data_IF_852762015656
#
_entry.id   IF_852762015656
#
_cell.length_a   1.000
_cell.length_b   1.000
_cell.length_c   1.000
_cell.angle_alpha   90.00
_cell.angle_beta   90.00
_cell.angle_gamma   90.00
#
_symmetry.space_group_name_H-M   'P 1'
#
loop_
_entity.id
_entity.type
_entity.pdbx_description
1 polymer ?
#
# COMPACT_ATOMS: atom_id res chain seq x y z
N UNK A 1 -10.93 9.14 -7.08
CA UNK A 1 -9.94 7.48 -7.85
C UNK A 1 -9.40 7.80 -8.98
N UNK A 2 -8.95 8.46 -10.08
CA UNK A 2 -8.59 7.41 -11.05
C UNK A 2 -6.71 8.79 -11.06
N UNK A 3 -7.35 10.37 -10.54
CA UNK A 3 -6.49 11.00 -10.52
C UNK A 3 -5.34 10.36 -9.08
N UNK A 4 -5.75 10.21 -7.86
CA UNK A 4 -5.12 9.55 -6.59
C UNK A 4 -4.24 8.59 -6.75
N UNK A 5 -5.18 7.23 -7.15
CA UNK A 5 -4.51 5.75 -7.62
C UNK A 5 -3.54 5.59 -9.04
N UNK A 6 -3.73 6.74 -9.78
CA UNK A 6 -3.12 6.82 -10.81
C UNK A 6 -3.58 5.23 -12.01
N UNK A 7 -4.51 4.83 -11.88
CA UNK A 7 -4.72 3.50 -12.67
C UNK A 7 -6.12 3.92 -13.88
N UNK A 8 -6.34 4.02 -14.90
CA UNK A 8 -7.06 4.44 -16.20
C UNK A 8 -8.16 3.22 -16.00
N UNK A 9 -9.49 3.82 -14.78
CA UNK A 9 -10.37 2.98 -14.63
C UNK A 9 -11.90 2.93 -15.91
N UNK A 10 -11.17 4.23 -16.20
CA UNK A 10 -12.61 4.39 -17.25
C UNK A 10 -12.02 3.54 -18.54
N UNK A 11 -11.14 3.15 -18.62
CA UNK A 11 -11.17 1.93 -19.37
C UNK A 11 -10.97 0.66 -19.30
N UNK A 12 -11.75 0.15 -17.75
CA UNK A 12 -11.71 -0.99 -17.04
C UNK A 12 -13.58 -1.11 -17.04
N UNK A 13 -13.71 -2.27 -18.18
CA UNK A 13 -15.50 -2.58 -18.85
C UNK A 13 -16.15 -2.98 -17.47
N UNK A 14 -15.23 -4.07 -16.68
CA UNK A 14 -15.30 -4.82 -15.68
C UNK A 14 -16.13 -4.39 -14.86
N UNK A 15 -15.34 -3.06 -13.93
CA UNK A 15 -15.83 -2.07 -13.53
C UNK A 15 -16.25 -1.37 -13.98
N UNK A 16 -16.56 -0.65 -14.68
CA UNK A 16 -17.98 0.10 -15.03
C UNK A 16 -19.09 -0.97 -14.93
N UNK A 17 -19.37 -1.82 -15.72
CA UNK A 17 -20.51 -2.63 -14.82
C UNK A 17 -20.63 -2.95 -13.59
N UNK A 18 -19.64 -3.15 -12.90
CA UNK A 18 -19.98 -3.67 -11.61
C UNK A 18 -20.63 -2.02 -10.73
N UNK A 19 -19.69 -1.15 -10.95
CA UNK A 19 -19.92 0.13 -10.09
C UNK A 19 -21.97 0.56 -11.35
N UNK A 20 -22.05 -0.06 -11.94
CA UNK A 20 -23.46 0.01 -12.22
C UNK A 20 -24.28 -0.66 -11.62
N UNK A 21 -24.43 -2.05 -11.72
CA UNK A 21 -24.49 -3.19 -11.06
C UNK A 21 -24.91 -2.88 -9.35
N UNK A 22 -23.78 -2.32 -8.77
CA UNK A 22 -23.53 -1.80 -7.78
C UNK A 22 -24.61 -1.02 -6.70
N UNK A 23 -24.70 0.77 -7.56
CA UNK A 23 -24.72 1.64 -7.51
C UNK A 23 -26.56 1.37 -7.49
N UNK A 24 -27.17 1.01 -8.78
CA UNK A 24 -28.21 0.45 -9.40
C UNK A 24 -29.63 -0.38 -8.17
N UNK A 25 -28.87 -0.94 -6.91
CA UNK A 25 -29.02 -1.50 -6.19
C UNK A 25 -28.63 -0.50 -4.81
N UNK A 26 -28.16 0.15 -4.92
CA UNK A 26 -27.39 0.76 -3.72
C UNK A 26 -28.20 1.86 -3.50
N UNK A 27 -28.09 2.73 -4.50
CA UNK A 27 -29.33 3.95 -4.69
C UNK A 27 -30.90 3.45 -4.11
N UNK A 28 -31.50 2.21 -4.25
CA UNK A 28 -32.92 1.91 -3.85
C UNK A 28 -32.51 1.62 -2.34
N UNK A 29 -32.11 1.23 -1.73
CA UNK A 29 -31.25 0.82 -0.04
C UNK A 29 -30.82 2.48 0.52
N UNK A 30 -30.12 3.04 -0.22
CA UNK A 30 -30.13 4.19 0.36
C UNK A 30 -30.86 4.86 0.56
N UNK A 31 -31.83 5.58 -0.70
CA UNK A 31 -33.28 6.21 -1.06
C UNK A 31 -34.38 5.76 0.27
N UNK A 32 -34.21 4.46 0.59
CA UNK A 32 -35.20 3.84 1.70
C UNK A 32 -34.59 3.55 3.36
N UNK A 33 -33.78 3.81 3.52
CA UNK A 33 -32.81 4.21 4.81
C UNK A 33 -32.55 2.37 5.33
N UNK A 34 -32.23 1.60 3.94
CA UNK A 34 -32.29 0.38 4.31
C UNK A 34 -30.40 -0.35 4.43
N UNK A 35 -30.12 -0.10 5.99
CA UNK A 35 -29.27 -0.55 6.04
C UNK A 35 -28.55 -1.78 5.59
N UNK A 36 -26.87 -1.79 5.21
CA UNK A 36 -26.19 -3.28 4.84
C UNK A 36 -25.19 -3.03 5.39
N UNK A 37 -25.16 -4.23 6.19
CA UNK A 37 -23.65 -4.85 6.93
C UNK A 37 -22.85 -5.40 5.49
N UNK A 38 -21.63 -4.77 6.09
CA UNK A 38 -20.69 -5.42 5.34
C UNK A 38 -19.67 -5.97 6.53
N UNK A 39 -19.65 -7.76 6.87
CA UNK A 39 -18.77 -8.27 8.06
C UNK A 39 -17.27 -7.78 7.81
N UNK A 40 -16.87 -7.41 6.11
CA UNK A 40 -15.31 -7.45 6.48
C UNK A 40 -15.03 -6.28 6.09
N UNK A 41 -15.55 -4.95 6.78
CA UNK A 41 -15.00 -3.80 6.72
C UNK A 41 -13.72 -3.70 7.33
N UNK A 42 -13.40 -4.56 8.60
CA UNK A 42 -12.25 -4.20 9.35
C UNK A 42 -11.22 -5.14 8.45
N UNK A 43 -11.63 -6.11 7.98
CA UNK A 43 -10.61 -6.64 7.22
C UNK A 43 -10.17 -5.65 5.73
N UNK A 44 -11.22 -5.63 4.80
CA UNK A 44 -11.15 -4.53 4.38
C UNK A 44 -10.16 -2.64 4.21
N UNK A 45 -10.09 -2.53 4.88
CA UNK A 45 -9.65 -1.42 5.59
C UNK A 45 -8.09 -1.61 6.07
N UNK A 46 -8.14 -3.15 6.38
CA UNK A 46 -6.68 -3.33 6.90
C UNK A 46 -5.85 -3.52 5.78
N UNK A 47 -6.45 -4.16 4.69
CA UNK A 47 -5.70 -5.21 3.56
C UNK A 47 -5.72 -3.61 2.73
N UNK A 48 -6.33 -3.03 2.39
CA UNK A 48 -6.58 -1.53 1.41
C UNK A 48 -6.84 -0.49 1.84
N UNK A 49 -6.15 -0.27 2.73
CA UNK A 49 -6.06 1.15 3.13
C UNK A 49 -6.62 2.37 2.42
N UNK A 50 -5.43 2.30 1.63
CA UNK A 50 -5.44 3.81 0.83
C UNK A 50 -6.72 3.56 -0.31
N UNK A 51 -7.11 2.71 -0.77
CA UNK A 51 -7.95 2.31 -1.39
C UNK A 51 -9.71 2.72 -1.30
N UNK A 52 -9.83 2.30 -0.14
CA UNK A 52 -10.69 2.66 0.62
C UNK A 52 -10.38 4.27 1.15
N UNK A 53 -10.14 5.26 1.72
CA UNK A 53 -9.66 6.19 2.26
C UNK A 53 -10.02 7.08 0.88
N UNK A 54 -9.67 6.67 -0.21
CA UNK A 54 -9.37 7.29 -1.40
C UNK A 54 -10.89 7.44 -2.21
N UNK A 55 -11.36 6.50 -1.42
CA UNK A 55 -12.84 6.27 -2.16
C UNK A 55 -13.94 6.98 -1.13
N UNK A 56 -13.77 6.76 0.08
CA UNK A 56 -14.21 7.56 1.35
C UNK A 56 -14.28 9.13 0.89
N UNK A 57 -13.22 9.67 0.51
CA UNK A 57 -13.24 11.02 0.43
C UNK A 57 -13.78 11.33 -1.21
N UNK A 58 -14.07 10.91 -2.09
CA UNK A 58 -14.30 10.60 -3.50
C UNK A 58 -16.29 10.92 -3.23
N UNK A 59 -16.67 9.83 -2.44
CA UNK A 59 -17.70 9.61 -2.17
C UNK A 59 -18.17 11.09 -1.26
N UNK A 60 -17.41 11.68 -0.29
CA UNK A 60 -17.62 12.38 0.80
C UNK A 60 -18.05 13.68 0.00
N UNK A 61 -17.18 14.03 -1.03
CA UNK A 61 -17.00 15.20 -1.86
C UNK A 61 -18.18 14.78 -2.96
N UNK A 62 -18.89 13.60 -2.97
CA UNK A 62 -19.72 13.66 -3.86
C UNK A 62 -21.75 13.20 -3.05
N UNK A 63 -21.52 13.43 -1.52
CA UNK A 63 -22.54 13.52 -0.98
C UNK A 63 -22.58 14.98 -0.83
N UNK A 64 -21.68 15.79 -1.24
CA UNK A 64 -22.06 17.31 -0.99
C UNK A 64 -23.01 17.86 -2.18
N UNK A 65 -22.69 17.28 -3.52
CA UNK A 65 -23.54 17.73 -4.76
C UNK A 65 -25.16 16.76 -5.01
N UNK A 66 -24.92 15.92 -3.99
CA UNK A 66 -26.68 14.90 -4.10
C UNK A 66 -26.49 14.56 -3.18
N UNK A 67 -26.48 15.02 -1.85
CA UNK A 67 -27.43 14.86 -0.79
C UNK A 67 -26.96 13.13 -0.86
N UNK A 68 -26.52 12.68 -0.87
CA UNK A 68 -26.75 10.54 -0.60
C UNK A 68 -25.53 10.61 0.14
N UNK A 69 -26.21 10.13 0.77
CA UNK A 69 -25.10 9.49 2.38
C UNK A 69 -24.66 8.46 1.52
N UNK A 70 -23.19 7.95 1.87
CA UNK A 70 -23.26 5.83 1.73
C UNK A 70 -22.33 6.00 3.03
N UNK A 71 -22.83 4.70 3.78
CA UNK A 71 -22.37 3.78 4.82
C UNK A 71 -21.02 3.53 4.49
N UNK A 72 -20.38 3.30 5.57
CA UNK A 72 -18.98 2.57 5.61
C UNK A 72 -18.69 1.22 5.00
N UNK A 73 -20.30 0.50 4.81
CA UNK A 73 -20.10 -0.80 4.54
C UNK A 73 -20.44 -0.57 2.92
N UNK A 74 -20.86 0.11 2.39
CA UNK A 74 -21.13 0.21 0.91
C UNK A 74 -19.63 0.75 0.62
N UNK A 75 -18.98 1.56 1.35
CA UNK A 75 -17.58 1.99 0.55
C UNK A 75 -16.99 0.81 0.31
N UNK A 76 -16.68 -0.26 1.68
CA UNK A 76 -16.09 -1.43 1.91
C UNK A 76 -16.44 -2.23 0.50
N UNK A 77 -17.76 -2.01 0.01
CA UNK A 77 -18.06 -3.03 -1.13
C UNK A 77 -17.46 -2.41 -2.37
N UNK A 78 -17.80 -0.96 -2.79
CA UNK A 78 -17.33 -0.56 -3.65
C UNK A 78 -15.47 -0.51 -3.44
N UNK A 79 -14.72 -0.33 -2.32
CA UNK A 79 -13.34 -0.96 -2.36
C UNK A 79 -12.77 -2.12 -2.88
N UNK A 80 -13.52 -3.23 -2.86
CA UNK A 80 -13.68 -4.66 -3.65
C UNK A 80 -13.41 -4.44 -4.99
N UNK A 81 -14.71 -3.69 -5.78
CA UNK A 81 -14.54 -3.67 -7.19
C UNK A 81 -13.39 -2.81 -7.86
N UNK A 82 -12.98 -1.58 -6.85
CA UNK A 82 -12.01 -0.89 -6.80
C UNK A 82 -10.47 -1.33 -7.34
N UNK A 83 -10.17 -2.11 -5.88
CA UNK A 83 -9.42 -3.38 -5.59
C UNK A 83 -8.51 -4.50 -7.06
N UNK A 84 -9.94 -4.84 -7.21
CA UNK A 84 -9.77 -5.75 -7.96
C UNK A 84 -9.65 -5.22 -9.82
N UNK A 85 -9.71 -3.84 -9.54
CA UNK A 85 -9.55 -3.44 -10.90
C UNK A 85 -8.62 -2.42 -10.95
N UNK A 86 -7.71 -1.93 -9.95
CA UNK A 86 -6.25 -2.29 -9.78
C UNK A 86 -5.10 -3.22 -10.13
N UNK A 87 -6.19 -4.39 -9.44
CA UNK A 87 -5.49 -5.60 -9.99
C UNK A 87 -5.50 -6.32 -11.35
N UNK A 88 -6.37 -5.84 -12.11
CA UNK A 88 -6.31 -6.06 -13.21
C UNK A 88 -5.86 -5.49 -14.53
N UNK A 89 -5.89 -4.23 -13.86
CA UNK A 89 -4.88 -3.05 -14.61
C UNK A 89 -3.36 -2.39 -14.33
N UNK A 90 -3.18 -3.18 -13.25
CA UNK A 90 -1.91 -3.10 -12.65
C UNK A 90 -0.67 -4.52 -13.03
N UNK A 91 -1.68 -5.31 -13.44
CA UNK A 91 -0.99 -6.45 -13.78
C UNK A 91 -0.33 -6.37 -15.06
N UNK A 92 0.84 -5.96 -14.57
CA UNK A 92 2.05 -6.02 -16.14
C UNK A 92 2.69 -7.18 -16.17
N UNK A 93 2.28 -8.02 -16.68
CA UNK A 93 3.48 -9.72 -17.18
C UNK A 93 4.58 -9.14 -17.36
N UNK A 94 5.48 -9.80 -16.28
CA UNK A 94 6.88 -9.44 -16.52
C UNK A 94 7.58 -10.67 -17.01
N UNK A 95 8.32 -9.84 -18.66
CA UNK A 95 8.89 -10.74 -19.34
C UNK A 95 10.24 -11.25 -19.16
N UNK A 96 10.23 -12.70 -18.39
CA UNK A 96 11.43 -13.48 -17.92
C UNK A 96 12.24 -14.26 -19.30
N UNK A 97 13.34 -14.32 -19.37
CA UNK A 97 14.41 -14.78 -19.84
C UNK A 97 15.13 -15.30 -19.20
N UNK A 98 15.29 -16.80 -19.24
CA UNK A 98 16.27 -17.73 -18.76
C UNK A 98 17.54 -18.22 -19.30
N UNK A 99 18.55 -17.88 -18.60
CA UNK A 99 19.75 -17.76 -19.45
C UNK A 99 20.61 -19.66 -18.42
N UNK A 100 20.54 -20.52 -18.87
CA UNK A 100 20.76 -22.01 -18.52
C UNK A 100 22.15 -22.39 -18.82
N UNK A 101 22.81 -22.95 -18.30
CA UNK A 101 24.24 -23.61 -18.38
C UNK A 101 23.85 -24.92 -18.80
N UNK A 102 22.93 -25.88 -17.93
CA UNK A 102 22.38 -27.50 -18.46
C UNK A 102 21.74 -27.46 -19.90
N UNK A 103 21.87 -26.79 -20.85
CA UNK A 103 21.18 -26.84 -21.58
C UNK A 103 19.75 -27.20 -21.79
N UNK A 104 18.96 -27.55 -22.53
CA UNK A 104 17.48 -27.61 -23.20
C UNK A 104 16.33 -28.33 -22.05
N UNK A 105 16.99 -29.49 -21.11
CA UNK A 105 16.33 -30.26 -20.31
C UNK A 105 15.71 -29.60 -18.99
N UNK A 106 17.12 -28.46 -18.87
CA UNK A 106 16.59 -27.93 -17.30
C UNK A 106 16.07 -26.15 -17.54
N UNK A 107 16.68 -25.80 -18.90
CA UNK A 107 15.59 -24.69 -19.42
C UNK A 107 14.07 -24.84 -19.56
N UNK A 108 13.43 -26.12 -20.20
CA UNK A 108 12.16 -26.40 -19.99
C UNK A 108 11.50 -26.58 -18.87
N UNK A 109 12.39 -27.63 -17.93
CA UNK A 109 11.90 -27.16 -16.28
C UNK A 109 11.40 -26.33 -15.64
N UNK A 110 12.66 -25.20 -15.75
CA UNK A 110 12.90 -24.65 -15.20
C UNK A 110 11.80 -23.23 -15.85
N UNK A 111 11.05 -23.14 -17.22
CA UNK A 111 10.61 -22.36 -17.86
C UNK A 111 9.06 -22.88 -17.02
N UNK A 112 8.45 -24.56 -17.29
CA UNK A 112 7.88 -24.77 -16.65
C UNK A 112 6.95 -24.57 -15.03
N UNK A 113 8.33 -24.66 -14.27
CA UNK A 113 8.26 -24.09 -13.02
C UNK A 113 8.00 -22.84 -13.24
N UNK A 114 8.37 -21.65 -13.12
CA UNK A 114 8.66 -20.44 -13.43
C UNK A 114 6.84 -19.84 -14.30
N UNK A 115 6.56 -20.22 -15.40
CA UNK A 115 5.41 -19.74 -15.66
C UNK A 115 4.43 -20.99 -14.31
N UNK A 116 4.14 -21.51 -13.91
CA UNK A 116 3.75 -21.95 -13.08
C UNK A 116 3.71 -21.35 -11.79
N UNK A 117 4.43 -20.44 -11.10
CA UNK A 117 4.75 -19.84 -10.21
C UNK A 117 3.78 -18.54 -9.68
N UNK A 118 3.02 -17.55 -11.07
CA UNK A 118 2.55 -16.63 -10.66
C UNK A 118 2.15 -15.99 -12.69
N UNK A 119 0.74 -15.90 -12.87
CA UNK A 119 -0.06 -15.71 -13.83
C UNK A 119 0.84 -14.49 -14.43
N UNK A 120 1.61 -14.04 -13.41
CA UNK A 120 2.39 -12.59 -13.70
C UNK A 120 3.55 -12.77 -14.67
N UNK A 121 3.96 -13.57 -14.37
CA UNK A 121 5.39 -13.94 -15.12
C UNK A 121 5.25 -14.62 -16.54
N UNK A 122 5.67 -14.25 -17.64
CA UNK A 122 5.92 -14.88 -18.85
C UNK A 122 7.33 -14.88 -19.15
N UNK A 123 7.68 -16.22 -19.00
CA UNK A 123 8.69 -16.96 -20.10
C UNK A 123 8.93 -16.66 -21.25
N UNK A 124 9.28 -15.28 -21.95
CA UNK A 124 9.41 -15.25 -23.36
C UNK A 124 10.83 -15.98 -23.67
N UNK A 125 11.76 -16.52 -23.39
CA UNK A 125 13.03 -17.27 -24.04
C UNK A 125 13.71 -17.85 -23.48
N UNK A 126 14.17 -19.12 -23.52
CA UNK A 126 15.14 -19.47 -22.82
C UNK A 126 16.73 -19.43 -23.60
N UNK A 127 18.01 -19.25 -23.17
CA UNK A 127 19.13 -19.14 -24.02
C UNK A 127 20.19 -19.30 -23.42
N UNK A 128 21.23 -20.24 -23.72
CA UNK A 128 22.37 -20.45 -23.40
C UNK A 128 23.33 -19.43 -22.19
N UNK A 129 23.98 -19.55 -21.23
CA UNK A 129 24.70 -18.60 -20.34
C UNK A 129 25.15 -17.86 -21.20
N UNK A 130 26.39 -18.57 -22.18
CA UNK A 130 27.11 -18.05 -23.12
C UNK A 130 26.58 -16.69 -24.06
N UNK A 131 25.15 -16.89 -24.31
CA UNK A 131 24.68 -16.21 -25.32
C UNK A 131 23.98 -14.94 -24.69
N UNK A 132 23.97 -15.00 -23.25
CA UNK A 132 23.70 -13.47 -22.22
C UNK A 132 24.23 -12.05 -23.10
N UNK A 133 25.43 -12.12 -23.65
CA UNK A 133 26.33 -10.47 -24.03
C UNK A 133 25.78 -10.34 -25.46
N UNK A 134 24.93 -11.51 -26.17
CA UNK A 134 24.41 -11.15 -27.05
C UNK A 134 23.34 -11.20 -27.39
N UNK A 135 22.21 -10.81 -26.55
CA UNK A 135 20.81 -10.47 -26.30
C UNK A 135 20.11 -9.36 -26.18
N UNK A 136 19.40 -9.48 -26.34
CA UNK A 136 18.57 -8.10 -26.31
C UNK A 136 17.97 -7.98 -25.27
N UNK A 137 17.73 -7.43 -24.43
CA UNK A 137 16.92 -7.32 -23.19
C UNK A 137 15.81 -6.01 -22.98
N UNK A 138 15.87 -5.26 -24.10
CA UNK A 138 15.24 -4.05 -24.06
C UNK A 138 13.69 -4.28 -23.97
N UNK A 139 12.88 -5.89 -24.22
CA UNK A 139 11.61 -5.76 -23.43
C UNK A 139 11.88 -6.81 -22.69
N UNK A 140 13.10 -6.84 -21.58
CA UNK A 140 12.63 -8.35 -20.41
C UNK A 140 12.88 -7.52 -18.96
N UNK A 141 12.42 -7.84 -18.33
CA UNK A 141 11.67 -7.27 -16.79
C UNK A 141 12.97 -8.22 -16.02
N UNK A 142 12.67 -9.48 -16.17
CA UNK A 142 13.60 -10.36 -15.58
C UNK A 142 14.09 -11.73 -15.84
N UNK A 143 15.99 -11.32 -15.37
CA UNK A 143 16.70 -12.43 -16.22
C UNK A 143 16.79 -13.57 -14.92
N UNK A 144 16.81 -14.64 -15.20
CA UNK A 144 16.98 -15.69 -14.49
C UNK A 144 18.17 -16.86 -14.98
N UNK A 145 19.09 -16.84 -14.16
CA UNK A 145 20.29 -17.90 -14.52
C UNK A 145 20.48 -19.22 -13.49
N UNK A 146 21.17 -19.91 -13.74
CA UNK A 146 21.44 -21.51 -13.34
C UNK A 146 23.10 -21.29 -12.63
N UNK A 147 23.64 -20.12 -13.21
CA UNK A 147 24.76 -19.96 -12.70
C UNK A 147 25.63 -18.38 -12.77
N UNK A 148 26.45 -18.24 -12.20
CA UNK A 148 26.91 -16.79 -11.20
C UNK A 148 27.47 -16.36 -12.67
N UNK A 149 26.95 -15.18 -13.02
CA UNK A 149 27.35 -14.04 -14.36
C UNK A 149 28.95 -13.45 -13.57
N UNK A 150 29.80 -13.15 -14.59
CA UNK A 150 30.90 -12.65 -14.08
C UNK A 150 30.45 -11.06 -13.93
N UNK A 151 30.89 -10.66 -13.09
CA UNK A 151 30.73 -8.92 -12.97
C UNK A 151 31.13 -7.75 -13.87
N UNK A 152 31.61 -8.16 -15.09
CA UNK A 152 31.48 -7.70 -15.79
C UNK A 152 30.58 -7.82 -17.20
N UNK A 153 30.17 -9.11 -16.66
CA UNK A 153 28.86 -9.08 -18.27
C UNK A 153 27.94 -8.25 -17.10
N UNK A 154 27.20 -8.60 -15.76
CA UNK A 154 26.58 -7.95 -15.12
C UNK A 154 26.33 -6.28 -15.30
N UNK A 155 27.75 -6.23 -15.33
CA UNK A 155 27.72 -4.25 -15.67
C UNK A 155 27.57 -3.96 -17.27
N UNK A 156 27.62 -4.69 -17.85
CA UNK A 156 27.18 -4.49 -19.67
C UNK A 156 25.32 -5.17 -19.73
N UNK A 157 24.69 -5.55 -18.44
CA UNK A 157 23.51 -5.60 -18.78
C UNK A 157 22.65 -4.19 -18.52
N UNK A 158 21.39 -4.09 -18.97
CA UNK A 158 20.28 -2.57 -18.59
C UNK A 158 20.34 -2.85 -17.52
N UNK A 159 20.77 -1.23 -16.83
CA UNK A 159 19.87 -1.16 -15.55
C UNK A 159 18.17 -1.40 -14.77
N UNK A 160 17.24 -1.49 -15.95
CA UNK A 160 16.03 -1.86 -15.74
C UNK A 160 16.02 -2.95 -15.40
N UNK A 161 17.27 -3.92 -15.67
CA UNK A 161 16.93 -5.99 -15.89
C UNK A 161 17.21 -6.14 -14.39
N UNK A 162 16.21 -6.84 -13.93
CA UNK A 162 16.79 -7.74 -12.41
C UNK A 162 17.27 -8.89 -12.78
N UNK A 163 18.37 -9.44 -11.91
CA UNK A 163 18.98 -10.53 -12.58
C UNK A 163 19.15 -11.22 -11.00
N UNK A 164 18.30 -12.74 -11.11
CA UNK A 164 18.35 -13.94 -10.08
C UNK A 164 19.01 -15.09 -10.48
N UNK A 165 20.04 -15.82 -9.63
CA UNK A 165 20.58 -16.93 -9.42
C UNK A 165 19.68 -17.89 -8.96
N UNK A 166 18.94 -19.03 -9.84
CA UNK A 166 18.37 -19.84 -9.16
C UNK A 166 18.55 -21.29 -9.28
N UNK A 167 18.97 -22.69 -8.23
CA UNK A 167 19.02 -23.55 -8.36
C UNK A 167 18.68 -24.28 -9.89
N UNK A 168 19.32 -25.74 -10.35
CA UNK A 168 18.79 -26.07 -11.50
C UNK A 168 17.50 -26.65 -11.32
N UNK A 169 17.36 -27.11 -10.18
CA UNK A 169 16.13 -28.40 -9.55
C UNK A 169 15.39 -27.18 -8.98
N UNK A 170 15.15 -25.80 -8.99
CA UNK A 170 14.47 -24.97 -8.39
C UNK A 170 13.90 -25.30 -7.31
N UNK A 171 14.44 -24.50 -6.37
CA UNK A 171 14.03 -24.82 -5.05
C UNK A 171 13.15 -23.88 -4.45
N UNK A 172 12.38 -24.11 -3.09
CA UNK A 172 11.67 -23.30 -2.38
C UNK A 172 12.05 -22.30 -1.70
N UNK A 173 13.17 -21.81 -1.78
CA UNK A 173 13.74 -20.42 -2.05
C UNK A 173 14.31 -19.58 -2.97
N UNK A 174 14.10 -20.52 -4.00
CA UNK A 174 14.17 -19.82 -5.61
C UNK A 174 12.45 -19.03 -5.80
N UNK A 175 11.81 -20.01 -5.12
CA UNK A 175 10.38 -19.79 -5.68
C UNK A 175 10.74 -17.66 -4.72
N UNK A 176 10.69 -18.29 -3.28
CA UNK A 176 10.60 -16.82 -2.63
C UNK A 176 11.35 -16.02 -3.18
N UNK A 177 12.62 -15.82 -3.92
CA UNK A 177 13.04 -15.16 -4.42
C UNK A 177 12.63 -14.41 -5.06
N UNK A 178 11.85 -15.31 -6.63
CA UNK A 178 11.02 -14.84 -7.91
C UNK A 178 9.86 -13.78 -7.05
N UNK A 179 9.39 -14.53 -6.01
CA UNK A 179 8.19 -13.65 -5.94
C UNK A 179 7.86 -12.50 -4.88
N UNK A 180 9.15 -12.24 -4.84
CA UNK A 180 9.39 -11.05 -3.86
C UNK A 180 10.45 -10.29 -5.36
N UNK A 181 10.31 -10.15 -6.06
CA UNK A 181 11.24 -9.13 -7.67
C UNK A 181 9.97 -8.94 -7.42
N UNK A 182 8.65 -9.92 -8.01
CA UNK A 182 7.70 -9.68 -8.91
C UNK A 182 6.50 -8.66 -7.95
N UNK A 183 6.82 -8.76 -6.67
CA UNK A 183 6.16 -7.48 -6.01
C UNK A 183 6.57 -6.59 -5.68
N UNK A 184 8.22 -6.24 -6.04
CA UNK A 184 8.74 -5.15 -6.12
C UNK A 184 8.69 -4.58 -7.60
N UNK A 185 8.61 -4.95 -8.43
CA UNK A 185 8.48 -4.69 -9.71
C UNK A 185 7.08 -4.04 -9.83
N UNK A 186 6.18 -4.86 -9.77
CA UNK A 186 4.40 -4.52 -9.69
C UNK A 186 4.09 -3.60 -8.81
N UNK A 187 5.14 -2.84 -7.38
CA UNK A 187 4.66 -1.74 -6.70
C UNK A 187 5.77 -0.85 -6.95
N UNK A 188 5.42 0.10 -8.12
CA UNK A 188 6.64 0.88 -8.49
C UNK A 188 6.81 2.34 -7.54
N UNK A 189 6.18 1.91 -6.63
CA UNK A 189 5.41 2.96 -5.60
C UNK A 189 7.31 2.94 -4.71
N UNK A 190 8.19 1.66 -4.89
CA UNK A 190 9.48 2.06 -4.37
C UNK A 190 10.37 2.66 -4.66
N UNK A 191 9.87 3.29 -5.81
CA UNK A 191 11.35 4.14 -6.47
C UNK A 191 11.39 5.53 -5.64
N UNK A 192 12.30 5.51 -4.56
CA UNK A 192 12.79 6.52 -4.69
C UNK A 192 12.14 7.66 -4.71
N UNK A 193 11.18 7.80 -3.79
CA UNK A 193 10.67 9.44 -3.41
C UNK A 193 11.75 9.76 -2.37
N UNK A 194 12.14 11.33 -2.24
CA UNK A 194 12.55 11.84 -1.01
C UNK A 194 12.10 11.81 -0.16
N UNK A 195 12.42 11.19 0.85
CA UNK A 195 12.01 10.58 2.45
C UNK A 195 12.19 12.24 3.21
N UNK A 196 12.81 12.54 2.95
CA UNK A 196 13.80 14.30 3.00
C UNK A 196 13.09 15.12 3.26
N UNK A 197 11.38 15.27 2.52
CA UNK A 197 10.32 16.66 3.01
C UNK A 197 9.02 16.23 4.27
N UNK A 198 9.05 14.77 4.64
CA UNK A 198 7.83 14.31 5.42
C UNK A 198 8.93 14.34 6.80
N UNK A 199 8.06 15.32 8.34
CA UNK A 199 9.02 15.39 9.30
C UNK A 199 8.34 14.08 10.42
N UNK A 200 8.79 12.93 10.41
CA UNK A 200 8.71 12.30 11.40
C UNK A 200 8.71 12.47 12.64
N UNK A 201 7.65 12.65 13.93
CA UNK A 201 7.97 13.10 14.92
C UNK A 201 7.30 11.51 15.87
N UNK A 202 7.77 11.08 16.66
CA UNK A 202 7.48 10.30 17.69
C UNK A 202 7.13 11.22 19.21
N UNK A 203 5.65 10.76 19.45
CA UNK A 203 5.52 11.96 20.51
C UNK A 203 5.27 10.72 22.21
N UNK A 204 6.11 11.34 22.23
CA UNK A 204 6.17 10.71 24.02
C UNK A 204 4.63 11.86 25.16
N UNK A 205 3.66 10.72 25.09
CA UNK A 205 2.56 10.84 25.45
C UNK A 205 3.11 10.19 27.80
N UNK A 206 3.10 11.66 28.21
CA UNK A 206 3.37 11.62 29.88
C UNK A 206 2.72 10.51 30.30
N UNK A 207 1.41 10.24 29.58
CA UNK A 207 0.04 9.95 30.25
C UNK A 207 -0.47 8.99 29.02
N UNK A 208 -0.54 7.76 30.07
CA UNK A 208 -1.67 6.97 28.57
C UNK A 208 -3.22 8.10 28.66
N UNK A 209 -3.06 8.15 26.56
CA UNK A 209 -4.23 8.57 26.40
C UNK A 209 -5.95 8.13 26.95
N UNK A 210 -6.75 8.17 27.23
CA UNK A 210 -7.66 7.54 27.50
C UNK A 210 -8.79 7.99 26.95
N UNK A 211 -8.96 8.99 25.98
CA UNK A 211 -9.92 8.88 24.92
C UNK A 211 -9.49 9.50 23.32
N UNK A 212 -9.58 9.12 22.20
CA UNK A 212 -8.89 9.86 21.31
C UNK A 212 -9.20 11.19 20.88
N UNK A 213 -10.32 11.91 21.51
CA UNK A 213 -9.61 13.52 21.65
C UNK A 213 -8.59 13.85 22.49
N UNK A 214 -7.65 13.29 23.14
CA UNK A 214 -6.69 13.86 23.91
C UNK A 214 -5.41 13.72 22.47
N UNK A 215 -5.56 12.53 21.97
CA UNK A 215 -4.58 12.36 20.55
C UNK A 215 -5.11 13.37 19.52
N UNK A 216 -6.27 13.48 19.07
CA UNK A 216 -6.68 15.00 18.13
C UNK A 216 -6.13 16.58 18.83
N UNK A 217 -6.26 16.72 20.33
CA UNK A 217 -5.39 17.64 20.76
C UNK A 217 -4.31 17.88 20.62
N UNK A 218 -3.46 16.92 20.73
CA UNK A 218 -2.15 16.58 21.17
C UNK A 218 -1.16 16.81 19.81
N UNK A 219 -2.37 16.19 18.79
CA UNK A 219 -1.65 16.37 17.40
C UNK A 219 -1.72 17.87 16.54
N UNK A 220 -2.76 18.28 17.27
CA UNK A 220 -3.18 19.91 16.72
C UNK A 220 -2.02 20.85 17.84
N UNK A 221 -1.67 20.98 18.72
CA UNK A 221 -0.73 21.15 19.57
C UNK A 221 0.70 21.19 18.46
N UNK A 222 0.64 19.89 18.51
CA UNK A 222 2.77 19.78 17.46
C UNK A 222 2.24 20.31 15.75
N UNK A 223 1.41 20.32 15.60
CA UNK A 223 1.17 20.69 13.70
C UNK A 223 1.48 22.16 13.87
N UNK A 224 0.33 22.99 14.43
CA UNK A 224 0.74 24.59 14.60
C UNK A 224 1.77 24.87 15.63
N UNK A 225 2.79 24.48 16.34
CA UNK A 225 3.86 24.54 16.78
C UNK A 225 5.06 24.77 15.76
N UNK A 226 4.88 23.73 14.50
CA UNK A 226 5.46 23.45 13.61
C UNK A 226 5.05 24.42 12.09
N UNK A 227 4.27 25.13 12.45
CA UNK A 227 3.11 25.90 11.01
C UNK A 227 2.61 25.14 10.19
N UNK A 228 2.59 23.81 10.26
CA UNK A 228 2.41 22.70 9.13
C UNK A 228 1.13 22.26 8.57
N UNK A 229 0.12 22.97 9.30
CA UNK A 229 -1.62 22.63 8.76
C UNK A 229 -2.02 24.12 9.04
N UNK A 230 -3.11 24.26 8.40
CA UNK A 230 -3.95 25.60 8.37
C UNK A 230 -4.78 25.37 9.58
N UNK A 231 -5.92 26.80 10.14
CA UNK A 231 -6.74 26.66 10.89
C UNK A 231 -8.10 25.50 9.82
N UNK A 232 -8.89 24.51 11.05
CA UNK A 232 -9.86 23.70 10.16
C UNK A 232 -9.07 22.33 9.67
N UNK A 233 -7.88 21.77 10.46
CA UNK A 233 -7.40 21.10 9.60
C UNK A 233 -7.67 19.58 10.52
N UNK A 234 -7.46 19.50 11.82
CA UNK A 234 -7.72 19.00 13.06
C UNK A 234 -9.67 18.81 12.64
N UNK A 235 -10.22 19.77 12.34
CA UNK A 235 -11.55 19.60 12.47
C UNK A 235 -12.10 18.54 11.93
N UNK A 236 -11.34 18.94 10.64
CA UNK A 236 -11.66 18.10 9.17
C UNK A 236 -11.37 16.72 9.70
N UNK A 237 -10.87 16.33 10.23
CA UNK A 237 -9.82 14.57 11.00
C UNK A 237 -10.82 14.08 11.78
N UNK A 238 -11.54 15.29 12.67
CA UNK A 238 -12.58 14.77 13.42
C UNK A 238 -13.77 14.20 13.31
N UNK A 239 -14.45 15.60 11.95
CA UNK A 239 -15.40 14.90 11.36
C UNK A 239 -15.38 13.45 10.31
N UNK A 240 -13.97 13.68 9.91
CA UNK A 240 -13.81 12.17 9.05
C UNK A 240 -13.91 10.81 9.93
N UNK A 241 -13.47 10.70 11.61
CA UNK A 241 -13.47 10.19 12.25
C UNK A 241 -15.00 9.77 12.58
N UNK A 242 -15.57 10.74 12.87
CA UNK A 242 -17.11 11.02 12.94
C UNK A 242 -17.71 10.06 12.28
N UNK A 243 -17.57 10.59 10.81
CA UNK A 243 -18.45 9.85 9.97
C UNK A 243 -18.09 8.13 9.57
N UNK A 244 -16.23 8.18 9.79
CA UNK A 244 -16.23 6.71 9.55
C UNK A 244 -14.80 6.35 10.43
N UNK A 245 -14.68 5.72 11.30
CA UNK A 245 -13.84 5.27 12.33
C UNK A 245 -12.36 5.03 11.64
N UNK A 246 -11.06 5.25 11.86
CA UNK A 246 -9.66 5.63 11.34
C UNK A 246 -8.84 4.53 12.00
N UNK A 247 -9.97 3.70 12.88
CA UNK A 247 -9.53 1.98 13.28
C UNK A 247 -9.19 1.34 11.58
N UNK A 248 -7.87 0.38 11.92
CA UNK A 248 -7.87 -0.46 10.57
C UNK A 248 -7.30 -1.88 11.22
N UNK A 249 -7.88 -2.23 12.33
CA UNK A 249 -7.20 -3.39 13.00
C UNK A 249 -5.68 -3.33 13.51
N UNK A 250 -5.37 -4.58 14.03
CA UNK A 250 -3.98 -4.76 14.80
C UNK A 250 -4.15 -3.59 16.15
N UNK A 251 -4.36 -3.11 16.84
CA UNK A 251 -4.52 -1.98 17.49
C UNK A 251 -3.94 -0.85 16.87
N UNK A 252 -3.85 -0.24 15.51
CA UNK A 252 -3.53 0.63 14.93
C UNK A 252 -4.63 1.61 14.62
N UNK A 253 -4.41 2.45 14.25
CA UNK A 253 -4.98 3.72 14.25
C UNK A 253 -4.48 4.89 13.02
N UNK A 254 -5.57 5.79 12.24
CA UNK A 254 -4.53 6.31 11.12
C UNK A 254 -5.30 7.54 10.71
N UNK A 255 -5.73 8.57 11.64
CA UNK A 255 -6.58 9.77 11.48
C UNK A 255 -5.66 10.55 11.16
N UNK A 256 -6.47 11.23 9.97
CA UNK A 256 -5.93 12.45 9.09
C UNK A 256 -6.94 13.51 9.02
N UNK A 257 -6.76 14.39 7.75
CA UNK A 257 -8.18 15.44 7.62
C UNK A 257 -7.61 16.11 6.51
N UNK A 258 -8.08 17.21 5.95
CA UNK A 258 -8.08 17.73 4.67
C UNK A 258 -6.59 18.07 4.17
N UNK A 259 -6.00 17.19 2.97
CA UNK A 259 -4.74 17.29 2.74
C UNK A 259 -4.62 18.37 1.43
N UNK A 260 -5.15 19.01 1.33
CA UNK A 260 -5.29 20.70 1.32
C UNK A 260 -5.20 21.77 2.22
N UNK A 261 -5.52 21.48 3.28
CA UNK A 261 -5.19 22.12 4.81
C UNK A 261 -3.49 21.70 5.61
N UNK A 262 -2.81 21.34 4.75
CA UNK A 262 -1.31 20.57 4.87
C UNK A 262 -0.24 21.75 3.97
N UNK A 263 0.42 22.72 4.92
CA UNK A 263 1.16 23.36 4.56
C UNK A 263 2.58 22.37 3.99
N UNK A 264 3.04 21.36 5.78
CA UNK A 264 3.65 20.96 4.94
C UNK A 264 3.83 19.30 5.84
N UNK A 265 4.32 18.69 5.75
CA UNK A 265 4.13 17.20 5.55
C UNK A 265 4.63 16.91 7.14
N UNK A 266 4.03 16.22 7.85
CA UNK A 266 4.14 15.58 9.27
C UNK A 266 3.61 14.25 9.55
N UNK A 267 4.12 13.27 9.97
CA UNK A 267 3.45 11.96 10.69
C UNK A 267 3.89 11.98 12.00
N UNK A 268 2.82 11.99 12.80
CA UNK A 268 3.40 12.08 14.13
C UNK A 268 2.36 10.58 14.95
N UNK A 269 3.24 9.78 15.64
CA UNK A 269 3.65 8.46 16.16
C UNK A 269 3.60 8.56 17.45
N UNK A 270 1.98 8.15 17.71
CA UNK A 270 1.48 7.84 19.16
C UNK A 270 1.58 6.59 19.50
N UNK A 271 2.26 6.25 20.73
CA UNK A 271 2.13 5.09 20.78
C UNK A 271 2.26 4.91 22.62
N UNK A 272 1.68 3.80 22.90
CA UNK A 272 1.70 3.32 24.71
C UNK A 272 1.78 1.76 24.66
N UNK A 273 2.42 1.71 26.08
CA UNK A 273 2.52 -0.29 26.25
C UNK A 273 1.10 -0.64 26.67
N UNK A 274 0.27 -0.03 27.14
CA UNK A 274 -1.11 -0.70 27.30
C UNK A 274 -1.89 0.14 26.04
N UNK A 275 -3.22 -0.75 25.53
CA UNK A 275 -4.54 -0.50 24.86
C UNK A 275 -5.55 0.91 25.23
N UNK A 276 -5.67 1.15 24.46
CA UNK A 276 -6.92 2.98 24.78
C UNK A 276 -7.70 2.92 23.76
N UNK A 277 -9.09 3.09 24.06
CA UNK A 277 -10.27 2.95 23.44
C UNK A 277 -10.36 3.56 22.38
N UNK A 278 -10.53 3.90 21.03
CA UNK A 278 -11.05 4.59 19.32
C UNK A 278 -12.08 3.74 19.12
N UNK A 279 -12.81 4.45 19.87
CA UNK A 279 -15.08 4.18 19.37
C UNK A 279 -15.33 2.95 20.50
N UNK A 280 -15.60 1.75 19.29
CA UNK A 280 -15.89 0.38 20.12
C UNK A 280 -14.35 -0.41 19.84
N UNK A 281 -12.85 -0.49 19.45
CA UNK A 281 -12.12 -1.09 19.24
C UNK A 281 -10.70 -0.57 20.40
N UNK A 282 -10.15 -1.18 20.40
CA UNK A 282 -8.60 -1.14 21.29
C UNK A 282 -7.37 -0.90 20.26
N UNK A 283 -6.50 0.57 20.86
CA UNK A 283 -5.80 1.03 20.06
C UNK A 283 -4.37 1.38 20.95
N UNK A 284 -3.19 0.89 19.98
CA UNK A 284 -2.08 1.24 21.18
C UNK A 284 -0.42 2.43 20.41
N UNK A 285 -1.54 2.09 19.07
CA UNK A 285 -0.32 2.65 18.13
C UNK A 285 -1.48 3.64 16.88
N UNK A 286 -1.01 4.80 17.06
CA UNK A 286 -1.83 5.59 16.38
C UNK A 286 -0.69 6.56 15.34
N UNK A 287 -0.74 5.98 13.72
CA UNK A 287 -0.08 7.53 12.84
C UNK A 287 -1.05 8.76 12.66
N UNK A 288 -1.16 9.67 12.82
CA UNK A 288 -2.01 10.83 12.66
C UNK A 288 -1.13 11.29 11.39
N UNK A 289 -1.46 11.37 10.40
CA UNK A 289 -0.99 11.40 8.89
C UNK A 289 -1.45 12.78 8.83
N UNK A 290 -0.61 13.81 9.12
CA UNK A 290 -0.77 15.06 8.21
C UNK A 290 -0.06 15.19 6.60
N UNK A 291 -0.22 14.94 5.79
CA UNK A 291 -0.01 15.15 4.33
C UNK A 291 -0.18 15.72 3.42
N UNK A 292 0.37 16.59 3.17
CA UNK A 292 -0.01 17.72 1.55
C UNK A 292 -0.69 16.66 0.34
N UNK A 293 -1.19 17.38 -0.35
CA UNK A 293 -1.76 16.62 -1.53
C UNK A 293 -0.72 16.36 -2.44
N UNK A 294 0.43 16.96 -2.63
CA UNK A 294 1.61 16.92 -3.62
C UNK A 294 2.54 15.75 -2.65
N UNK A 295 1.48 15.19 -1.79
CA UNK A 295 2.87 14.23 -1.38
C UNK A 295 2.01 12.69 -1.59
N UNK A 296 1.19 12.70 -2.10
CA UNK A 296 0.06 11.97 -2.50
C UNK A 296 0.87 9.93 -2.66
N UNK A 297 2.05 9.99 -3.13
CA UNK A 297 3.06 8.93 -3.11
C UNK A 297 3.65 8.45 -2.01
N UNK A 298 4.01 9.40 -0.84
CA UNK A 298 4.15 9.15 0.27
C UNK A 298 3.06 8.40 1.36
N UNK A 299 1.63 9.18 1.12
CA UNK A 299 0.63 8.79 1.74
C UNK A 299 0.34 7.38 1.33
N UNK A 300 0.62 6.99 0.09
CA UNK A 300 0.20 5.53 -0.14
C UNK A 300 1.46 4.46 0.19
N UNK A 301 2.38 4.64 0.20
CA UNK A 301 3.99 3.76 0.97
C UNK A 301 2.88 4.19 2.28
N UNK A 302 3.01 4.68 3.33
CA UNK A 302 2.47 5.07 4.88
C UNK A 302 1.59 4.07 4.80
N UNK A 303 0.62 4.21 4.10
CA UNK A 303 -0.77 3.04 4.43
C UNK A 303 -0.28 1.73 3.93
N UNK A 304 0.53 1.61 2.99
CA UNK A 304 1.09 0.09 2.54
C UNK A 304 1.99 -0.38 4.18
N UNK A 305 3.00 0.36 4.30
CA UNK A 305 3.55 -0.15 5.81
C UNK A 305 2.38 -0.42 6.64
N UNK A 306 1.60 0.63 7.10
CA UNK A 306 1.00 0.51 8.08
C UNK A 306 0.07 -0.80 8.04
N UNK A 307 -0.37 -1.15 6.64
CA UNK A 307 -1.34 -2.16 6.29
C UNK A 307 -0.38 -3.63 6.52
N UNK A 308 0.81 -3.78 6.20
CA UNK A 308 1.53 -5.04 6.80
C UNK A 308 2.04 -5.31 8.01
N UNK A 309 1.90 -4.20 8.82
CA UNK A 309 2.07 -4.21 10.08
C UNK A 309 0.85 -5.12 11.13
N UNK A 310 1.62 -6.62 11.75
CA UNK A 310 0.96 -7.46 12.27
C UNK A 310 0.51 -7.23 13.88
N UNK A 311 0.13 -8.00 14.50
CA UNK A 311 -0.33 -7.09 16.08
C UNK A 311 1.16 -7.61 16.60
N UNK A 312 2.66 -8.82 16.77
CA UNK A 312 3.54 -9.06 16.86
C UNK A 312 4.23 -7.62 16.59
N UNK A 313 4.47 -6.52 15.16
CA UNK A 313 5.42 -6.05 14.70
C UNK A 313 4.82 -4.85 15.35
N UNK A 314 3.51 -4.52 15.90
CA UNK A 314 2.82 -3.60 16.50
C UNK A 314 3.22 -3.57 18.07
N UNK A 315 3.28 -4.67 18.85
CA UNK A 315 3.42 -4.84 19.90
C UNK A 315 5.44 -4.59 20.14
N UNK A 316 6.09 -4.87 19.37
CA UNK A 316 7.38 -4.71 19.21
C UNK A 316 7.91 -3.35 19.01
N UNK A 317 7.28 -2.78 17.68
CA UNK A 317 7.15 -0.99 17.75
C UNK A 317 6.85 -0.25 18.67
N UNK A 318 5.82 -0.73 19.78
CA UNK A 318 5.33 -0.21 21.07
C UNK A 318 6.84 0.06 22.11
N UNK A 319 7.46 -1.09 22.01
CA UNK A 319 8.28 -1.59 22.86
C UNK A 319 10.25 -0.79 23.01
N UNK A 320 9.56 -0.18 21.40
CA UNK A 320 11.21 0.31 21.06
C UNK A 320 11.45 1.89 22.04
N UNK A 321 12.50 1.91 21.64
CA UNK A 321 13.09 3.71 22.32
C UNK A 321 12.69 4.47 20.98
N UNK A 322 12.17 6.01 20.99
CA UNK A 322 12.16 6.88 20.01
C UNK A 322 13.12 6.47 18.81
N UNK A 323 14.35 6.86 19.27
CA UNK A 323 15.01 6.37 17.70
C UNK A 323 15.24 5.02 17.30
N UNK A 324 15.30 3.92 18.11
CA UNK A 324 14.92 2.88 17.36
C UNK A 324 13.27 2.50 16.77
N UNK A 325 12.65 3.01 17.39
CA UNK A 325 11.00 2.99 16.46
C UNK A 325 11.00 3.59 15.17
N UNK A 326 12.14 5.14 15.54
CA UNK A 326 11.94 6.01 14.00
C UNK A 326 12.66 5.29 13.11
N UNK A 327 13.98 4.60 13.02
CA UNK A 327 14.83 3.78 12.26
C UNK A 327 14.21 2.42 11.49
N UNK A 328 13.13 1.60 12.85
CA UNK A 328 12.73 0.28 12.50
C UNK A 328 11.38 0.71 11.32
N UNK A 329 11.09 1.91 11.32
CA UNK A 329 9.69 2.15 10.25
C UNK A 329 10.34 2.72 9.24
N UNK A 330 11.94 3.68 8.89
CA UNK A 330 12.19 3.73 8.33
C UNK A 330 12.93 2.33 6.95
N UNK A 331 13.44 1.37 7.61
CA UNK A 331 13.90 0.28 7.30
C UNK A 331 12.48 -0.18 6.43
N UNK A 332 11.53 -0.18 7.17
CA UNK A 332 10.34 -0.83 6.58
C UNK A 332 9.60 0.06 5.15
N UNK A 333 9.84 1.11 5.52
CA UNK A 333 9.51 2.20 4.33
C UNK A 333 10.68 1.94 3.20
N UNK A 334 11.70 1.16 3.09
CA UNK A 334 12.47 0.68 2.26
C UNK A 334 12.73 -0.58 1.69
N UNK A 335 12.02 -1.19 2.48
CA UNK A 335 11.55 -2.47 2.05
C UNK A 335 10.70 -3.06 1.18
#
# INVERSE_FOLDING_TARGET
MQQRIHVPFNEDSILQQNLYNHFSKAYLRITQNIYLNNPLVIEIKKLYPFVFNTLFEAIDKLAIDTDIEMSEDEIAFLTIHFQAAIERRTKTQLNVVIACYYGLGVSNFLETKINNLSEELSVINTIKLENITHYHFDNVDLLITTHDIPKQTLQMLPKHLSTIKVAPLFSEDDRHKIIHVVKQKQNPVQAHHHMDTVNFLVVNTEQKPRHTVQIFEEAQKILQAHHAIVEGYIESALEREKSSSTYIGNFMAIPHGDPEKVLQSHVLIFRTKDVFPWRQHDVKLVFFLAISQKDTAFTKQMMQLIANLDDDSVNHLCSLDNHSLKQQLFEYLQE
#
